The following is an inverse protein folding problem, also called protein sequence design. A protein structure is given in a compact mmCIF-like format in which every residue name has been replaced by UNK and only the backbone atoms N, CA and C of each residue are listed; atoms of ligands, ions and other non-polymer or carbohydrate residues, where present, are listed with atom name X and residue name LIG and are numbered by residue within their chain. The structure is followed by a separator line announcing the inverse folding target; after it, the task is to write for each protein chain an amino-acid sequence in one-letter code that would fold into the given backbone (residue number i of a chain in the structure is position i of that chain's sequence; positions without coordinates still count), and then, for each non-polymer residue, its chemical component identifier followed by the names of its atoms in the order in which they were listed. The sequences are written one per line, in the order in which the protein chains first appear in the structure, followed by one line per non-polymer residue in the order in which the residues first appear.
data_IF_741756007796
#
_entry.id   IF_741756007796
#
_cell.length_a   1.000
_cell.length_b   1.000
_cell.length_c   1.000
_cell.angle_alpha   90.00
_cell.angle_beta   90.00
_cell.angle_gamma   90.00
#
_symmetry.space_group_name_H-M   'P 1'
#
loop_
_entity.id
_entity.type
_entity.pdbx_description
1 polymer ?
#
# COMPACT_ATOMS: atom_id res chain seq x y z
N UNK A 1 -12.52 -25.29 13.89
CA UNK A 1 -12.16 -24.77 13.40
C UNK A 1 -12.22 -22.73 13.72
N UNK A 2 -12.50 -22.65 15.08
CA UNK A 2 -12.61 -21.02 15.83
C UNK A 2 -11.08 -21.35 16.15
N UNK A 3 -10.18 -21.95 16.39
CA UNK A 3 -8.68 -21.24 16.36
C UNK A 3 -7.94 -20.75 15.76
N UNK A 4 -8.08 -21.45 14.15
CA UNK A 4 -6.84 -20.76 13.12
C UNK A 4 -7.26 -19.56 13.02
N UNK A 5 -8.18 -19.01 12.79
CA UNK A 5 -8.91 -17.32 12.93
C UNK A 5 -8.42 -16.43 14.18
N UNK A 6 -8.58 -16.91 14.83
CA UNK A 6 -7.68 -15.79 15.78
C UNK A 6 -6.35 -15.68 15.83
N UNK A 7 -5.36 -16.85 15.53
CA UNK A 7 -4.13 -16.68 14.98
C UNK A 7 -4.02 -15.94 13.87
N UNK A 8 -4.44 -16.67 12.70
CA UNK A 8 -4.33 -15.57 11.64
C UNK A 8 -4.42 -14.09 11.58
N UNK A 9 -5.10 -13.26 12.52
CA UNK A 9 -5.35 -11.99 12.67
C UNK A 9 -3.65 -11.29 13.34
N UNK A 10 -2.81 -12.41 14.32
CA UNK A 10 -1.65 -11.74 15.09
C UNK A 10 -0.91 -11.85 13.87
N UNK A 11 -0.80 -12.37 12.91
CA UNK A 11 0.57 -12.15 11.53
C UNK A 11 0.10 -11.62 10.50
N UNK A 12 -0.61 -10.17 10.65
CA UNK A 12 -1.17 -9.71 9.18
C UNK A 12 -0.44 -8.54 9.23
N UNK A 13 0.84 -7.82 8.07
CA UNK A 13 1.25 -6.98 7.82
C UNK A 13 0.31 -5.87 8.09
N UNK A 14 0.96 -5.32 9.04
CA UNK A 14 0.60 -3.53 9.28
C UNK A 14 0.35 -2.76 7.79
N UNK A 15 -0.76 -1.63 7.68
CA UNK A 15 -0.68 -0.79 6.45
C UNK A 15 -0.56 0.32 7.11
N UNK A 16 0.58 1.21 6.67
CA UNK A 16 0.57 2.70 7.37
C UNK A 16 0.40 3.36 5.93
N UNK A 17 -0.37 4.54 5.79
CA UNK A 17 -0.48 5.52 5.11
C UNK A 17 -0.24 6.90 4.92
N UNK A 18 0.72 7.33 4.36
CA UNK A 18 0.87 8.73 4.31
C UNK A 18 0.55 9.38 2.94
N UNK A 19 0.46 10.95 3.32
CA UNK A 19 0.60 11.60 1.86
C UNK A 19 1.60 12.60 1.97
N UNK A 20 1.80 13.05 0.96
CA UNK A 20 2.55 14.27 0.35
C UNK A 20 1.84 15.13 -0.24
N UNK A 21 1.68 16.32 -0.39
CA UNK A 21 1.52 17.69 -0.59
C UNK A 21 2.53 18.12 -2.21
N UNK A 22 2.42 17.52 -3.23
CA UNK A 22 3.42 18.34 -3.83
C UNK A 22 3.85 20.05 -3.77
N UNK A 23 2.93 20.78 -3.90
CA UNK A 23 3.69 22.31 -3.28
C UNK A 23 3.76 23.11 -2.26
N UNK A 24 3.42 22.45 -0.52
CA UNK A 24 4.32 22.35 0.44
C UNK A 24 5.12 21.41 0.68
N UNK A 25 5.06 20.34 -0.19
CA UNK A 25 5.98 19.45 0.65
C UNK A 25 5.60 18.85 2.02
N UNK A 26 4.87 18.86 2.56
CA UNK A 26 4.00 18.38 4.11
C UNK A 26 3.50 17.26 3.36
N UNK A 27 4.06 16.29 5.18
CA UNK A 27 3.52 14.99 4.79
C UNK A 27 2.58 14.55 6.13
N UNK A 28 1.61 14.22 5.67
CA UNK A 28 0.74 13.96 6.31
C UNK A 28 0.40 12.17 6.60
N UNK A 29 0.27 12.36 8.34
CA UNK A 29 -0.09 11.03 8.41
C UNK A 29 -1.72 10.57 8.55
N UNK A 30 -1.59 9.15 8.52
CA UNK A 30 -3.17 8.89 8.02
C UNK A 30 -4.36 9.53 9.14
N UNK A 31 -3.93 9.80 10.72
CA UNK A 31 -4.66 10.55 11.47
C UNK A 31 -4.60 11.88 10.96
N UNK A 32 -4.46 12.61 10.25
CA UNK A 32 -4.30 14.21 9.96
C UNK A 32 -4.79 13.95 8.45
N UNK A 33 -5.28 12.87 7.81
CA UNK A 33 -5.65 13.30 6.74
C UNK A 33 -6.32 13.84 6.02
N UNK A 34 -7.61 14.00 7.48
CA UNK A 34 -9.31 14.87 7.30
C UNK A 34 -8.57 16.57 7.47
N UNK A 35 -7.61 16.94 7.48
CA UNK A 35 -7.25 18.38 7.96
C UNK A 35 -6.46 18.78 6.47
N UNK A 36 -6.65 18.10 6.18
CA UNK A 36 -5.97 18.98 4.16
C UNK A 36 -6.95 19.64 3.06
N UNK A 37 -6.03 21.09 3.33
CA UNK A 37 -7.14 22.14 3.28
C UNK A 37 -7.55 21.83 1.61
N UNK A 38 -9.09 21.98 1.64
CA UNK A 38 -9.44 21.49 -0.12
C UNK A 38 -9.24 20.18 -0.56
N UNK A 39 -8.93 18.91 0.28
CA UNK A 39 -9.15 17.95 -0.69
C UNK A 39 -9.52 16.96 0.87
N UNK A 40 -10.54 16.02 0.45
CA UNK A 40 -11.42 14.98 1.06
C UNK A 40 -10.64 13.90 0.66
N UNK A 41 -10.32 13.31 1.92
CA UNK A 41 -9.02 11.82 1.63
C UNK A 41 -10.05 11.05 2.71
N UNK A 42 -10.94 9.68 1.70
CA UNK A 42 -11.50 8.73 2.89
C UNK A 42 -10.43 7.63 2.70
N UNK A 43 -10.83 6.35 3.63
CA UNK A 43 -9.93 5.51 3.76
C UNK A 43 -11.26 4.40 4.04
N UNK A 44 -11.24 2.99 3.69
CA UNK A 44 -12.33 2.13 4.04
C UNK A 44 -11.37 0.93 3.90
N UNK A 45 -11.22 0.15 5.55
CA UNK A 45 -10.34 -0.70 5.54
C UNK A 45 -11.93 -2.02 5.30
N UNK A 46 -11.27 -3.03 4.55
CA UNK A 46 -12.10 -4.53 5.11
C UNK A 46 -11.45 -5.46 5.38
N UNK A 47 -11.70 -6.55 5.95
CA UNK A 47 -10.78 -7.76 6.35
C UNK A 47 -11.54 -8.98 5.67
N UNK A 48 -10.63 -9.70 4.73
CA UNK A 48 -11.14 -11.47 4.15
C UNK A 48 -10.21 -12.52 5.14
N UNK A 49 -10.59 -13.62 5.09
CA UNK A 49 -9.92 -14.56 5.92
C UNK A 49 -8.76 -14.45 4.30
N UNK A 50 -8.82 -13.88 2.89
CA UNK A 50 -7.71 -13.97 2.37
C UNK A 50 -6.70 -12.93 1.91
N UNK A 51 -7.09 -11.86 2.90
CA UNK A 51 -6.23 -10.49 3.51
C UNK A 51 -6.68 -9.44 3.77
N UNK A 52 -6.55 -8.60 3.99
CA UNK A 52 -6.96 -7.01 4.48
C UNK A 52 -6.78 -6.28 2.56
N UNK A 53 -7.82 -5.41 2.64
CA UNK A 53 -7.97 -4.18 1.86
C UNK A 53 -8.19 -3.26 2.11
N UNK A 54 -7.44 -1.88 1.50
CA UNK A 54 -7.50 -0.63 1.94
C UNK A 54 -7.97 -0.17 0.10
N UNK A 55 -9.44 0.44 0.38
CA UNK A 55 -10.26 1.27 -0.47
C UNK A 55 -9.78 2.96 -0.33
N UNK A 56 -9.22 3.30 -1.04
CA UNK A 56 -9.11 5.16 -0.76
C UNK A 56 -9.60 5.73 -2.04
N UNK A 57 -9.88 6.86 -1.69
CA UNK A 57 -10.27 8.21 -2.49
C UNK A 57 -9.91 9.25 -1.86
N UNK A 58 -9.24 10.05 -2.96
CA UNK A 58 -8.66 11.46 -2.75
C UNK A 58 -10.05 12.15 -3.42
N UNK A 59 -10.87 13.15 -2.71
CA UNK A 59 -11.80 14.34 -3.58
C UNK A 59 -10.65 15.57 -3.49
N UNK A 60 -10.73 16.70 -4.86
CA UNK A 60 -10.58 17.42 -4.58
C UNK A 60 -11.84 18.67 -4.65
N UNK A 61 -11.60 19.84 -3.63
CA UNK A 61 -12.62 20.52 -3.53
C UNK A 61 -12.80 22.03 -3.87
N UNK A 62 -11.47 21.56 -4.72
CA UNK A 62 -11.23 23.03 -4.99
C UNK A 62 -11.18 23.37 -6.82
N UNK A 63 -10.58 23.95 -7.26
CA UNK A 63 -10.98 24.42 -8.86
C UNK A 63 -9.53 24.41 -9.57
N UNK A 64 -8.52 23.91 -8.26
CA UNK A 64 -7.09 24.18 -8.73
C UNK A 64 -6.99 22.56 -8.74
N UNK A 65 -5.55 22.08 -9.51
CA UNK A 65 -5.03 21.39 -9.81
C UNK A 65 -4.37 20.38 -8.05
N UNK A 66 -4.87 19.18 -7.77
CA UNK A 66 -3.90 19.26 -6.29
C UNK A 66 -3.18 17.56 -6.88
N UNK A 67 -1.77 17.95 -6.42
CA UNK A 67 -0.84 16.84 -7.21
C UNK A 67 0.20 16.36 -5.80
N UNK A 68 0.60 15.07 -5.57
CA UNK A 68 1.18 14.44 -4.56
C UNK A 68 1.60 13.22 -4.65
N UNK A 69 2.08 12.98 -3.69
CA UNK A 69 2.29 11.32 -3.62
C UNK A 69 1.58 10.43 -2.55
N UNK A 70 1.13 9.53 -2.41
CA UNK A 70 0.84 8.44 -1.45
C UNK A 70 1.35 7.51 -1.59
N UNK A 71 1.70 7.16 -0.44
CA UNK A 71 2.91 5.86 0.35
C UNK A 71 2.54 5.24 1.16
N UNK A 72 2.28 4.06 0.99
CA UNK A 72 1.83 2.92 1.97
C UNK A 72 3.01 1.90 2.20
N UNK A 73 3.35 2.05 3.65
CA UNK A 73 4.06 1.31 3.96
C UNK A 73 3.68 -0.36 4.65
N UNK A 74 4.56 -1.22 4.12
CA UNK A 74 3.95 -2.79 4.68
C UNK A 74 4.83 -3.47 5.48
N UNK A 75 4.81 -3.54 6.61
CA UNK A 75 5.72 -4.29 7.58
C UNK A 75 4.92 -4.86 8.77
N UNK A 76 5.70 -6.07 8.95
CA UNK A 76 4.81 -7.02 10.18
C UNK A 76 4.73 -6.11 11.83
N UNK A 77 3.84 -6.41 12.14
CA UNK A 77 3.28 -5.99 13.23
C UNK A 77 4.71 -5.98 14.80
N UNK A 78 5.00 -7.60 14.44
CA UNK A 78 6.30 -8.01 15.34
C UNK A 78 7.36 -8.14 14.27
N UNK A 79 8.57 -7.22 15.20
CA UNK A 79 9.97 -7.82 14.74
C UNK A 79 10.17 -9.05 14.64
N UNK A 80 10.25 -9.61 13.59
CA UNK A 80 10.23 -11.00 12.54
C UNK A 80 12.20 -11.21 12.24
N UNK A 81 12.58 -12.27 12.70
CA UNK A 81 13.94 -12.56 12.64
C UNK A 81 14.05 -13.14 11.23
N UNK A 82 12.89 -13.89 10.61
CA UNK A 82 13.08 -14.78 10.02
C UNK A 82 12.25 -14.05 8.63
N UNK A 83 11.81 -12.63 8.33
CA UNK A 83 11.10 -12.17 8.03
C UNK A 83 12.36 -11.69 6.31
N UNK A 84 11.48 -12.46 4.96
CA UNK A 84 11.85 -11.59 3.80
C UNK A 84 10.80 -11.22 3.09
N UNK A 85 11.21 -9.94 2.77
CA UNK A 85 10.79 -9.12 1.63
C UNK A 85 11.47 -8.97 0.63
N UNK A 86 10.28 -9.22 -0.78
CA UNK A 86 11.11 -9.66 -2.45
C UNK A 86 10.31 -8.87 -3.16
N UNK A 87 11.12 -7.69 -3.91
CA UNK A 87 10.28 -7.48 -4.87
C UNK A 87 10.61 -7.55 -6.50
N UNK A 88 10.04 -8.72 -6.90
CA UNK A 88 9.97 -9.45 -8.64
C UNK A 88 10.40 -8.62 -9.28
N UNK A 89 11.52 -8.48 -10.66
CA UNK A 89 12.18 -7.64 -11.15
C UNK A 89 10.71 -7.10 -12.01
N UNK A 90 10.06 -8.13 -12.38
CA UNK A 90 9.05 -7.68 -13.65
C UNK A 90 7.58 -7.87 -13.20
N UNK A 91 7.37 -7.90 -11.92
CA UNK A 91 5.78 -7.22 -11.42
C UNK A 91 6.03 -6.32 -10.83
N UNK A 92 4.61 -5.51 -10.52
CA UNK A 92 4.22 -4.73 -9.39
C UNK A 92 3.59 -5.18 -8.26
N UNK A 93 4.13 -6.05 -8.01
CA UNK A 93 3.66 -6.17 -6.40
C UNK A 93 5.03 -6.81 -5.47
N UNK A 94 4.77 -6.62 -4.14
CA UNK A 94 5.85 -6.94 -3.10
C UNK A 94 5.39 -8.38 -2.33
N UNK A 95 6.35 -9.21 -2.30
CA UNK A 95 6.02 -10.48 -1.42
C UNK A 95 7.10 -10.73 -0.21
N UNK A 96 6.00 -10.94 0.87
CA UNK A 96 6.76 -11.35 2.50
C UNK A 96 6.60 -12.66 2.67
N UNK A 97 7.52 -13.25 3.13
CA UNK A 97 7.87 -15.05 3.69
C UNK A 97 7.54 -14.56 5.21
N UNK A 98 6.91 -15.07 6.25
CA UNK A 98 7.20 -14.63 7.31
C UNK A 98 5.96 -15.85 7.99
N UNK A 99 6.87 -16.17 9.09
CA UNK A 99 6.08 -17.75 10.16
C UNK A 99 5.35 -18.96 9.00
N UNK A 100 6.34 -19.01 7.81
CA UNK A 100 5.59 -20.08 6.66
C UNK A 100 4.54 -19.78 6.11
N UNK A 101 3.82 -18.41 6.15
CA UNK A 101 3.12 -17.68 5.18
C UNK A 101 3.87 -16.75 4.42
N UNK A 102 3.22 -16.83 3.00
CA UNK A 102 3.41 -15.94 1.79
C UNK A 102 2.07 -14.61 2.15
N UNK A 103 2.48 -13.67 1.85
CA UNK A 103 1.70 -12.57 1.79
C UNK A 103 2.39 -11.33 0.32
N UNK A 104 0.93 -11.12 -0.14
CA UNK A 104 1.28 -10.15 -1.27
C UNK A 104 0.59 -8.99 -1.36
N UNK A 105 1.86 -8.27 -1.42
CA UNK A 105 1.06 -6.63 -1.27
C UNK A 105 1.50 -6.03 -2.95
N UNK A 106 0.42 -5.34 -2.78
CA UNK A 106 0.00 -4.90 -4.07
C UNK A 106 -1.49 -3.74 -4.17
N UNK A 107 -1.49 -2.86 -5.06
CA UNK A 107 -2.24 -2.14 -5.15
C UNK A 107 -2.34 -1.18 -6.74
N UNK A 108 -3.77 -0.39 -6.72
CA UNK A 108 -3.90 0.05 -8.00
C UNK A 108 -4.84 1.13 -7.90
N UNK A 109 -4.78 2.14 -8.59
CA UNK A 109 -5.07 4.04 -8.66
C UNK A 109 -5.50 4.14 -9.90
N UNK A 110 -6.52 4.90 -10.01
CA UNK A 110 -7.33 5.20 -11.29
C UNK A 110 -6.55 5.76 -12.32
N UNK A 111 -5.66 6.80 -11.63
CA UNK A 111 -4.94 7.26 -12.94
C UNK A 111 -3.25 7.54 -12.07
N UNK A 112 -2.92 6.59 -11.21
CA UNK A 112 -1.45 6.56 -10.38
C UNK A 112 -0.28 5.61 -11.50
N UNK A 113 0.74 6.46 -11.72
CA UNK A 113 1.53 5.92 -11.58
C UNK A 113 2.28 5.08 -10.30
N UNK A 114 2.11 3.60 -9.91
CA UNK A 114 2.35 2.89 -9.31
C UNK A 114 3.90 2.52 -9.27
N UNK A 115 5.13 3.30 -8.12
CA UNK A 115 6.17 2.71 -7.49
C UNK A 115 5.98 1.98 -6.60
N UNK A 116 7.19 0.71 -6.88
CA UNK A 116 7.19 -0.33 -5.77
C UNK A 116 8.66 -0.09 -5.17
N UNK A 117 8.97 -0.52 -3.85
CA UNK A 117 10.14 -0.97 -3.23
C UNK A 117 10.45 -1.43 -2.19
N UNK A 118 11.14 -2.19 -1.61
CA UNK A 118 11.49 -2.78 -0.25
C UNK A 118 12.79 -2.56 -0.06
N UNK A 119 12.78 -2.18 1.45
CA UNK A 119 13.89 -1.66 2.22
C UNK A 119 13.76 -2.50 3.90
N UNK A 120 14.88 -2.48 4.51
CA UNK A 120 15.11 -2.96 5.75
C UNK A 120 14.54 -1.87 6.55
N UNK A 121 13.80 -1.97 7.24
CA UNK A 121 13.04 -1.04 8.33
C UNK A 121 14.21 -0.43 9.68
N UNK A 122 15.24 -0.87 9.83
CA UNK A 122 16.52 -0.85 10.70
C UNK A 122 17.22 0.08 10.37
N UNK A 123 17.48 0.78 8.77
CA UNK A 123 18.61 1.58 9.30
C UNK A 123 17.86 2.78 8.55
N UNK A 124 17.99 4.05 9.27
CA UNK A 124 18.40 5.23 8.14
C UNK A 124 17.38 5.95 7.04
N UNK A 125 16.45 6.02 6.62
CA UNK A 125 15.33 6.47 5.74
C UNK A 125 14.24 7.58 6.55
N UNK A 126 14.77 8.72 6.65
CA UNK A 126 13.19 9.46 7.25
C UNK A 126 12.19 9.43 6.07
N UNK A 127 10.96 9.55 6.38
CA UNK A 127 9.61 9.29 5.60
C UNK A 127 9.62 10.49 4.62
N UNK A 128 10.36 11.75 4.46
CA UNK A 128 10.69 12.80 3.38
C UNK A 128 11.49 12.36 2.18
N UNK A 129 12.55 10.84 2.67
CA UNK A 129 13.28 10.26 1.79
C UNK A 129 12.45 9.21 1.29
N UNK A 130 12.00 8.53 1.54
CA UNK A 130 10.68 8.07 1.10
C UNK A 130 10.00 8.43 -0.25
N UNK A 131 9.64 9.55 -0.27
CA UNK A 131 8.60 10.56 -0.60
C UNK A 131 9.79 11.08 -1.94
N UNK A 132 11.21 11.45 -2.04
CA UNK A 132 12.05 12.25 -2.58
C UNK A 132 12.85 11.35 -3.41
N UNK A 133 13.26 10.27 -2.99
CA UNK A 133 14.15 9.01 -3.37
C UNK A 133 13.86 7.86 -3.22
N UNK A 134 12.81 7.12 -4.40
CA UNK A 134 12.61 5.91 -4.09
C UNK A 134 13.75 5.37 -3.40
N UNK A 135 13.37 4.13 -2.91
CA UNK A 135 14.53 3.12 -2.12
C UNK A 135 15.22 2.67 -3.35
N UNK A 136 16.33 2.56 -3.22
CA UNK A 136 17.55 2.24 -4.27
C UNK A 136 16.89 0.28 -4.44
N UNK A 137 16.80 -0.02 -5.14
CA UNK A 137 16.26 -0.92 -5.73
C UNK A 137 16.74 -2.16 -5.27
N UNK A 138 16.01 -2.57 -4.00
CA UNK A 138 16.67 -3.72 -3.26
C UNK A 138 16.02 -4.80 -3.48
N UNK A 139 15.79 -5.65 -4.37
CA UNK A 139 15.09 -6.98 -5.15
C UNK A 139 15.00 -7.74 -3.24
N UNK A 140 16.04 -7.98 -2.74
CA UNK A 140 15.62 -9.09 -1.17
C UNK A 140 15.87 -8.49 0.46
N UNK A 141 15.36 -8.10 0.69
CA UNK A 141 15.48 -7.84 2.10
C UNK A 141 15.21 -8.81 2.95
N UNK A 142 15.77 -9.42 4.29
CA UNK A 142 16.31 -9.94 5.36
C UNK A 142 15.68 -9.35 6.54
N UNK A 143 15.25 -9.73 7.66
CA UNK A 143 15.18 -9.00 9.23
C UNK A 143 14.11 -8.68 9.02
N UNK A 144 13.92 -7.14 9.85
CA UNK A 144 12.78 -6.24 9.95
C UNK A 144 13.04 -5.40 8.39
N UNK A 145 12.06 -6.14 8.01
CA UNK A 145 12.00 -5.74 6.28
C UNK A 145 10.84 -5.25 6.13
N UNK A 146 10.41 -4.13 5.24
CA UNK A 146 8.88 -3.12 4.84
C UNK A 146 8.78 -3.42 3.13
N UNK A 147 7.75 -3.09 2.49
CA UNK A 147 7.50 -3.12 1.27
C UNK A 147 6.65 -1.30 1.40
N UNK A 148 7.15 -0.96 0.28
CA UNK A 148 6.22 0.53 0.28
C UNK A 148 5.80 0.95 -1.21
N UNK A 149 4.59 0.55 -1.31
CA UNK A 149 3.71 1.12 -2.47
C UNK A 149 4.20 3.09 -2.65
N UNK A 150 4.20 3.43 -3.72
CA UNK A 150 4.09 4.94 -3.84
C UNK A 150 3.08 4.84 -4.99
N UNK A 151 2.36 5.62 -5.05
CA UNK A 151 1.61 6.23 -5.99
C UNK A 151 1.72 7.79 -6.42
N UNK A 152 2.15 7.71 -7.32
CA UNK A 152 2.04 9.95 -7.91
C UNK A 152 0.55 10.06 -8.38
N UNK A 153 -0.05 10.93 -7.55
CA UNK A 153 -1.25 11.50 -8.05
C UNK A 153 -1.77 12.96 -8.51
N UNK A 154 -2.54 12.74 -9.14
CA UNK A 154 -2.56 14.27 -9.71
C UNK A 154 -4.49 14.41 -9.87
N UNK A 155 -5.11 15.46 -9.00
CA UNK A 155 -6.72 15.32 -9.09
C UNK A 155 -6.71 16.36 -9.49
N UNK A 156 -7.82 16.71 -10.80
CA UNK A 156 -8.45 17.58 -11.20
C UNK A 156 -9.36 18.66 -10.15
N UNK A 157 -9.36 19.95 -10.17
CA UNK A 157 -10.37 20.82 -9.27
C UNK A 157 -11.72 19.57 -9.59
N UNK A 158 -12.36 19.71 -8.77
CA UNK A 158 -14.01 19.04 -8.05
C UNK A 158 -13.69 17.90 -8.67
N UNK A 159 -12.59 16.84 -8.94
CA UNK A 159 -12.80 15.54 -9.26
C UNK A 159 -12.68 14.60 -7.64
N UNK A 160 -12.89 13.19 -8.22
CA UNK A 160 -12.19 12.45 -6.94
C UNK A 160 -11.83 11.15 -7.98
N UNK A 161 -10.52 10.89 -7.43
CA UNK A 161 -9.69 9.87 -7.86
C UNK A 161 -9.96 8.58 -6.33
N UNK A 162 -10.03 7.47 -6.73
CA UNK A 162 -10.26 5.83 -6.07
C UNK A 162 -8.79 5.25 -6.65
N UNK A 163 -8.92 4.41 -5.61
CA UNK A 163 -7.53 3.21 -5.43
C UNK A 163 -7.67 2.36 -4.53
N UNK A 164 -7.79 1.20 -4.41
CA UNK A 164 -7.20 -0.08 -3.86
C UNK A 164 -5.99 -0.26 -3.64
N UNK A 165 -5.58 -0.69 -2.08
CA UNK A 165 -5.09 -1.54 -1.87
C UNK A 165 -4.71 -2.45 -1.16
N UNK A 166 -4.43 -3.59 -1.52
CA UNK A 166 -4.35 -4.86 -0.79
C UNK A 166 -3.26 -5.78 -0.08
N UNK A 167 -3.13 -6.50 0.71
CA UNK A 167 -2.07 -7.34 1.75
C UNK A 167 -2.83 -8.51 1.76
N UNK A 168 -2.93 -9.59 0.59
CA UNK A 168 -3.26 -10.82 0.77
C UNK A 168 -2.34 -11.93 1.11
N UNK A 169 -2.72 -12.90 1.77
CA UNK A 169 -2.32 -14.09 2.60
C UNK A 169 -2.55 -15.40 2.52
N UNK A 170 -1.40 -16.64 2.44
CA UNK A 170 -1.87 -17.80 1.72
C UNK A 170 -0.67 -18.52 1.91
N UNK A 171 -0.79 -19.81 1.43
CA UNK A 171 0.82 -20.59 1.90
C UNK A 171 1.46 -20.73 0.10
N UNK A 172 0.67 -20.31 -1.24
CA UNK A 172 1.34 -20.42 -2.06
C UNK A 172 0.91 -19.51 -3.00
N UNK A 173 2.33 -18.48 -3.48
CA UNK A 173 2.30 -17.18 -3.81
C UNK A 173 1.35 -17.33 -5.74
N UNK A 174 1.24 -18.30 -6.00
CA UNK A 174 0.81 -18.44 -7.12
C UNK A 174 -0.69 -18.10 -7.32
N UNK A 175 -1.24 -19.12 -6.12
CA UNK A 175 -3.00 -18.24 -6.12
C UNK A 175 -3.17 -16.89 -5.24
N UNK A 176 -2.42 -16.66 -4.57
CA UNK A 176 -2.36 -14.96 -4.23
C UNK A 176 -2.10 -14.01 -5.77
N UNK A 177 -1.43 -14.95 -6.49
CA UNK A 177 -1.15 -13.81 -8.08
C UNK A 177 -2.51 -14.09 -8.48
N UNK A 178 -3.21 -14.78 -8.66
CA UNK A 178 -4.22 -14.97 -9.14
C UNK A 178 -5.42 -14.60 -8.72
N UNK A 179 -5.73 -14.28 -7.34
CA UNK A 179 -6.49 -13.45 -6.72
C UNK A 179 -6.50 -11.64 -7.10
N UNK A 180 -5.29 -11.71 -7.05
CA UNK A 180 -4.73 -10.03 -7.56
C UNK A 180 -4.61 -9.37 -8.64
N UNK A 181 -5.18 -10.69 -9.78
CA UNK A 181 -4.61 -10.33 -11.00
C UNK A 181 -6.79 -10.12 -11.17
N UNK A 182 -7.31 -11.15 -10.30
CA UNK A 182 -9.17 -11.16 -10.18
C UNK A 182 -9.20 -9.32 -9.81
N UNK A 183 -8.74 -9.14 -8.90
CA UNK A 183 -9.05 -8.04 -7.93
C UNK A 183 -8.69 -6.60 -9.07
N UNK A 184 -6.92 -6.33 -9.80
CA UNK A 184 -7.05 -5.77 -11.15
C UNK A 184 -8.17 -5.59 -11.57
N UNK A 185 -8.91 -6.87 -12.14
CA UNK A 185 -9.67 -6.73 -13.35
C UNK A 185 -11.15 -6.27 -12.78
N UNK A 186 -11.82 -6.51 -11.82
CA UNK A 186 -12.37 -5.89 -10.91
C UNK A 186 -12.81 -4.49 -10.86
N UNK A 187 -11.31 -3.77 -10.67
CA UNK A 187 -11.05 -2.77 -10.57
C UNK A 187 -11.24 -1.96 -11.88
N UNK A 188 -10.72 -2.71 -12.44
CA UNK A 188 -10.70 -1.98 -14.20
C UNK A 188 -12.45 -1.56 -15.00
N UNK A 189 -13.01 -2.57 -14.31
CA UNK A 189 -14.57 -2.82 -14.94
C UNK A 189 -15.88 -2.22 -14.06
N UNK A 190 -15.36 -1.76 -12.95
CA UNK A 190 -16.19 -1.01 -12.22
C UNK A 190 -17.34 0.44 -13.34
N UNK A 191 -18.17 -0.64 -14.10
CA UNK A 191 -19.49 0.24 -14.56
C UNK A 191 -20.06 1.25 -13.24
N UNK A 192 -19.69 2.43 -13.69
CA UNK A 192 -20.58 3.34 -12.84
C UNK A 192 -22.03 3.24 -13.59
N UNK A 193 -22.54 2.96 -11.86
CA UNK A 193 -23.90 2.82 -12.30
C UNK A 193 -24.51 4.17 -12.28
#
# INVERSE_FOLDING_TARGET
MTTARAAACSHQLNMRVYLMEAESGHIYEEAELSDITGMNICMNESFSPDGRMLDISIENNTSELKKGKLLIINEPIDCEKDHVALLPPLHSHSVHFLEGFVYLVDGKMDNGFTRQSTFSWMKERSLPELFTHPAAYQPIVKGEAASVLCFDYSCQGFTRIEGAIWSLMGEEIDDLLKISEGLKIGLAFKIKK
#
